data_IF_740221083879
#
_entry.id   IF_740221083879
#
_cell.length_a   1.000
_cell.length_b   1.000
_cell.length_c   1.000
_cell.angle_alpha   90.00
_cell.angle_beta   90.00
_cell.angle_gamma   90.00
#
_symmetry.space_group_name_H-M   'P 1'
#
loop_
_entity.id
_entity.type
_entity.pdbx_description
1 polymer ?
#
# COMPACT_ATOMS: atom_id res chain seq x y z
N UNK A 1 9.95 3.47 -3.53
CA UNK A 1 9.11 3.58 -4.04
C UNK A 1 9.13 3.55 -6.24
N UNK A 2 7.70 3.12 -6.86
CA UNK A 2 7.83 3.53 -7.82
C UNK A 2 6.72 4.22 -8.58
N UNK A 3 7.37 4.85 -9.83
CA UNK A 3 6.69 5.90 -10.72
C UNK A 3 6.36 5.57 -12.03
N UNK A 4 5.39 5.47 -12.76
CA UNK A 4 4.55 5.42 -13.65
C UNK A 4 4.26 6.76 -14.53
N UNK A 5 4.23 6.71 -15.68
CA UNK A 5 4.25 7.86 -16.97
C UNK A 5 2.50 8.59 -16.65
N UNK A 6 1.62 7.50 -15.97
CA UNK A 6 0.59 7.89 -16.42
C UNK A 6 0.10 8.84 -14.70
N UNK A 7 1.11 9.16 -14.05
CA UNK A 7 1.16 10.02 -12.92
C UNK A 7 0.90 9.25 -11.48
N UNK A 8 0.54 8.00 -11.34
CA UNK A 8 0.61 6.95 -10.48
C UNK A 8 2.12 6.66 -9.58
N UNK A 9 1.61 6.58 -8.69
CA UNK A 9 3.43 6.28 -7.28
C UNK A 9 2.65 4.89 -6.80
N UNK A 10 3.62 4.02 -6.36
CA UNK A 10 3.24 3.39 -4.73
C UNK A 10 4.63 3.12 -4.43
N UNK A 11 4.61 3.19 -2.42
CA UNK A 11 5.50 3.46 -1.69
C UNK A 11 5.54 1.94 -0.84
N UNK A 12 6.34 1.21 -0.87
CA UNK A 12 6.49 0.07 -0.17
C UNK A 12 7.40 0.71 1.13
N UNK A 13 7.79 0.67 2.29
CA UNK A 13 8.90 0.71 3.22
C UNK A 13 9.22 -0.43 4.08
N UNK A 14 10.01 -1.32 4.59
CA UNK A 14 10.10 -2.55 5.27
C UNK A 14 10.98 -1.80 6.51
N UNK A 15 11.21 -1.68 7.60
CA UNK A 15 11.92 -0.88 8.95
C UNK A 15 11.63 -1.80 9.78
N UNK A 16 12.84 -2.19 10.76
CA UNK A 16 13.32 -3.04 11.71
C UNK A 16 13.78 -1.96 12.64
N UNK A 17 13.31 -1.99 13.79
CA UNK A 17 13.66 -1.30 15.09
C UNK A 17 14.11 -2.15 15.90
N UNK A 18 15.68 -2.40 16.12
CA UNK A 18 16.12 -3.24 16.86
C UNK A 18 16.02 -2.77 18.79
N UNK A 19 16.40 -3.93 19.55
CA UNK A 19 15.83 -3.72 20.56
C UNK A 19 17.44 -3.72 21.84
N UNK A 20 18.37 -3.49 22.08
CA UNK A 20 19.62 -4.33 22.69
C UNK A 20 19.63 -4.15 24.08
N UNK A 21 18.46 -3.92 24.72
CA UNK A 21 18.20 -4.36 25.79
C UNK A 21 17.55 -5.95 26.25
N UNK A 22 16.45 -5.93 24.93
CA UNK A 22 16.11 -7.32 25.13
C UNK A 22 15.68 -7.55 23.26
N UNK A 23 17.09 -8.42 22.78
CA UNK A 23 17.14 -8.38 21.46
C UNK A 23 15.88 -9.79 20.59
N UNK A 24 15.76 -10.42 22.12
CA UNK A 24 13.86 -10.96 21.16
C UNK A 24 12.99 -10.01 20.89
N UNK A 25 13.14 -8.43 21.24
CA UNK A 25 11.82 -7.92 20.99
C UNK A 25 12.34 -7.00 19.90
N UNK A 26 12.45 -7.51 18.80
CA UNK A 26 12.84 -7.02 17.29
C UNK A 26 11.66 -6.72 16.97
N UNK A 27 11.36 -5.11 16.50
CA UNK A 27 9.59 -5.22 15.87
C UNK A 27 10.50 -4.84 14.46
N UNK A 28 9.14 -5.39 13.30
CA UNK A 28 9.41 -5.12 12.03
C UNK A 28 7.67 -4.04 11.31
N UNK A 29 8.19 -3.03 11.04
CA UNK A 29 7.29 -2.21 10.04
C UNK A 29 7.30 -2.31 8.84
N UNK A 30 5.76 -2.83 8.16
CA UNK A 30 5.32 -2.83 6.68
C UNK A 30 4.60 -1.74 6.27
N UNK A 31 4.87 -0.78 5.65
CA UNK A 31 4.21 -0.08 5.29
C UNK A 31 4.12 -0.01 4.09
N UNK A 32 2.85 0.21 3.22
CA UNK A 32 2.51 0.39 1.90
C UNK A 32 1.46 1.56 1.58
N UNK A 33 1.50 2.21 0.85
CA UNK A 33 0.40 2.95 0.34
C UNK A 33 0.57 3.34 -1.33
N UNK A 34 -0.24 4.17 -1.93
CA UNK A 34 -0.24 4.29 -3.50
C UNK A 34 -1.09 5.26 -4.08
N UNK A 35 -0.95 6.24 -5.03
CA UNK A 35 -2.01 7.22 -5.36
C UNK A 35 -1.38 8.23 -6.69
N UNK A 36 -1.62 9.63 -6.19
CA UNK A 36 -1.51 10.20 -7.73
C UNK A 36 -0.21 10.67 -7.37
N UNK A 37 0.91 11.24 -7.99
CA UNK A 37 1.68 12.42 -7.94
C UNK A 37 1.98 13.32 -8.95
N UNK A 38 2.13 14.24 -8.34
CA UNK A 38 2.29 15.59 -9.38
C UNK A 38 4.01 16.25 -8.81
N UNK A 39 4.25 16.71 -10.49
CA UNK A 39 5.62 17.60 -10.50
C UNK A 39 5.44 18.94 -10.36
N UNK A 40 5.53 19.73 -9.75
CA UNK A 40 4.53 20.79 -9.65
C UNK A 40 5.95 22.10 -10.27
N UNK A 41 5.12 23.18 -10.65
CA UNK A 41 6.12 24.06 -11.16
C UNK A 41 7.02 24.50 -10.76
N UNK A 42 7.04 24.64 -9.13
CA UNK A 42 8.03 25.30 -8.48
C UNK A 42 9.26 23.81 -7.87
N UNK A 43 8.98 23.12 -9.00
CA UNK A 43 10.32 21.94 -8.64
C UNK A 43 9.85 20.89 -7.73
N UNK A 44 8.52 20.83 -7.06
CA UNK A 44 8.05 20.34 -5.81
C UNK A 44 7.68 18.89 -6.13
N UNK A 45 7.69 17.85 -5.62
CA UNK A 45 6.94 16.57 -6.29
C UNK A 45 6.00 16.45 -5.13
N UNK A 46 4.45 16.30 -5.29
CA UNK A 46 3.74 15.56 -4.61
C UNK A 46 3.15 14.48 -4.19
N UNK A 47 3.00 13.69 -3.25
CA UNK A 47 2.21 12.53 -3.51
C UNK A 47 0.82 12.35 -2.71
N UNK A 48 -0.03 12.43 -3.54
CA UNK A 48 -1.32 12.05 -2.64
C UNK A 48 -2.46 10.56 -2.62
N UNK A 49 -2.48 9.62 -1.66
CA UNK A 49 -2.61 8.40 -1.34
C UNK A 49 -4.12 8.38 -1.82
N UNK A 50 -4.58 7.03 -2.62
CA UNK A 50 -5.68 6.76 -2.94
C UNK A 50 -6.72 6.75 -1.00
N UNK A 51 -7.24 7.42 -0.42
CA UNK A 51 -8.20 7.61 0.51
C UNK A 51 -8.73 5.85 1.06
N UNK A 52 -8.31 5.27 2.30
CA UNK A 52 -8.22 3.99 2.47
C UNK A 52 -7.94 2.61 1.79
N UNK A 53 -6.28 3.38 1.28
CA UNK A 53 -6.19 2.03 0.70
C UNK A 53 -4.49 1.44 1.96
N UNK A 54 -3.96 3.10 1.43
CA UNK A 54 -2.56 2.56 2.47
C UNK A 54 -2.88 1.91 3.78
N UNK A 55 -1.82 0.59 4.01
CA UNK A 55 -1.65 -0.18 5.34
C UNK A 55 -0.22 0.25 6.01
N UNK A 56 -0.39 0.01 7.30
CA UNK A 56 0.86 -0.32 8.19
C UNK A 56 0.72 -1.89 8.86
N UNK A 57 2.12 -2.79 8.96
CA UNK A 57 1.35 -3.65 9.37
C UNK A 57 3.33 -3.78 10.64
N UNK A 58 2.97 -3.84 11.73
CA UNK A 58 3.63 -3.62 13.20
C UNK A 58 3.58 -4.85 13.31
N UNK A 59 5.01 -5.77 13.39
CA UNK A 59 4.95 -6.58 14.40
C UNK A 59 6.11 -5.73 15.37
N UNK A 60 5.33 -6.84 16.88
CA UNK A 60 6.10 -6.65 17.99
C UNK A 60 6.00 -8.22 18.61
N UNK A 61 7.06 -8.32 18.69
CA UNK A 61 6.60 -9.76 19.19
C UNK A 61 6.87 -10.05 21.01
N UNK A 62 6.98 -8.89 21.19
CA UNK A 62 6.56 -8.27 22.66
C UNK A 62 6.07 -6.89 23.26
N UNK A 63 5.07 -6.94 22.67
CA UNK A 63 3.80 -6.12 22.74
C UNK A 63 2.15 -6.83 23.14
N UNK A 64 1.61 -6.46 23.58
CA UNK A 64 0.58 -7.58 24.22
C UNK A 64 -0.48 -7.68 22.54
N UNK A 65 -0.18 -6.97 21.64
CA UNK A 65 -0.56 -7.30 20.39
C UNK A 65 0.27 -7.69 19.46
N UNK A 66 1.24 -8.91 19.04
CA UNK A 66 2.10 -9.00 18.48
C UNK A 66 1.92 -8.97 16.61
N UNK A 67 1.29 -8.96 16.33
CA UNK A 67 0.71 -8.28 14.88
C UNK A 67 -0.31 -7.49 15.03
N UNK A 68 -0.12 -5.73 14.29
CA UNK A 68 -1.74 -5.45 14.52
C UNK A 68 -1.57 -4.70 12.86
N UNK A 69 -2.14 -4.63 12.44
CA UNK A 69 -2.60 -3.84 10.74
C UNK A 69 -3.04 -3.05 10.59
N UNK A 70 -2.85 -1.55 10.38
CA UNK A 70 -4.29 -0.35 10.85
C UNK A 70 -3.97 0.27 9.47
N UNK A 71 -5.16 1.02 8.61
CA UNK A 71 -4.93 2.05 7.80
C UNK A 71 -3.67 3.06 8.13
N UNK A 72 -3.24 3.21 6.79
CA UNK A 72 -2.16 4.32 6.70
C UNK A 72 -2.41 5.09 5.81
N UNK A 73 -2.39 6.55 6.00
CA UNK A 73 -2.56 8.18 4.74
C UNK A 73 -1.72 8.84 5.34
N UNK A 74 -0.53 9.06 4.88
CA UNK A 74 0.45 9.99 4.66
C UNK A 74 0.39 10.87 2.88
N UNK A 75 -0.18 12.12 3.19
CA UNK A 75 0.58 12.79 1.64
C UNK A 75 1.95 13.24 1.92
N UNK A 76 2.77 13.22 0.98
CA UNK A 76 3.93 13.82 0.78
C UNK A 76 4.26 14.92 -0.03
N UNK A 77 5.14 15.96 0.75
CA UNK A 77 5.45 17.21 -0.08
C UNK A 77 6.88 17.21 -0.06
N UNK A 78 7.88 16.74 -1.79
CA UNK A 78 9.32 17.07 -1.30
C UNK A 78 9.42 18.17 -2.05
N UNK A 79 10.26 18.96 -1.32
CA UNK A 79 10.51 20.32 -1.93
C UNK A 79 11.40 20.41 -3.15
N UNK A 80 12.41 19.58 -3.07
CA UNK A 80 12.97 19.09 -4.36
C UNK A 80 13.31 17.79 -4.94
N UNK A 81 13.39 17.54 -6.41
CA UNK A 81 13.90 16.11 -6.47
C UNK A 81 14.63 16.01 -7.86
N UNK A 82 15.82 15.57 -7.62
CA UNK A 82 16.78 15.18 -8.58
C UNK A 82 17.13 13.61 -8.81
N UNK A 83 16.85 13.36 -10.20
CA UNK A 83 17.16 12.16 -11.07
C UNK A 83 19.10 12.24 -11.39
N UNK A 84 19.56 11.43 -10.95
CA UNK A 84 21.12 11.40 -11.43
C UNK A 84 21.90 9.90 -11.25
N UNK A 85 22.88 10.20 -12.59
CA UNK A 85 23.41 9.04 -12.79
C UNK A 85 24.72 8.81 -11.18
N UNK A 86 24.71 8.22 -10.49
CA UNK A 86 26.04 7.69 -9.22
C UNK A 86 26.60 6.23 -9.93
N UNK A 87 27.78 6.87 -10.73
CA UNK A 87 28.93 6.29 -10.93
C UNK A 87 29.44 5.12 -10.41
N UNK A 88 28.98 5.59 -8.96
CA UNK A 88 29.32 3.88 -7.61
C UNK A 88 28.59 3.43 -7.42
N UNK A 89 27.44 3.31 -7.92
CA UNK A 89 26.21 2.45 -7.76
C UNK A 89 26.13 1.18 -9.06
N UNK A 90 27.20 1.45 -10.04
CA UNK A 90 27.08 0.82 -11.36
C UNK A 90 27.28 -0.99 -10.87
N UNK A 91 27.91 -1.28 -9.95
CA UNK A 91 27.93 -2.49 -9.80
C UNK A 91 27.57 -3.71 -9.35
N UNK A 92 26.32 -3.49 -9.42
CA UNK A 92 25.11 -4.88 -9.30
C UNK A 92 25.03 -5.40 -10.55
N UNK A 93 25.80 -6.62 -10.84
CA UNK A 93 25.45 -7.94 -11.74
C UNK A 93 24.54 -8.92 -10.68
N UNK A 94 23.29 -9.03 -10.92
CA UNK A 94 22.13 -10.08 -10.04
C UNK A 94 22.49 -11.20 -10.63
N UNK A 95 23.20 -12.49 -10.41
CA UNK A 95 23.37 -13.26 -10.92
C UNK A 95 22.10 -13.92 -12.01
N UNK A 96 20.86 -13.45 -11.60
CA UNK A 96 20.06 -14.29 -11.99
C UNK A 96 18.98 -13.54 -12.58
N UNK A 97 19.00 -12.54 -12.93
CA UNK A 97 18.23 -11.65 -13.72
C UNK A 97 19.08 -11.71 -15.34
N UNK A 98 17.88 -11.87 -16.37
CA UNK A 98 18.65 -11.77 -17.80
C UNK A 98 19.04 -11.07 -18.40
N UNK A 99 20.38 -10.78 -18.84
CA UNK A 99 20.83 -8.94 -19.63
C UNK A 99 19.68 -8.20 -20.55
N UNK A 100 19.81 -7.15 -20.67
CA UNK A 100 20.83 -6.33 -20.29
C UNK A 100 20.88 -5.65 -18.76
N UNK A 101 22.31 -5.66 -18.45
CA UNK A 101 22.13 -4.53 -17.16
C UNK A 101 22.01 -3.46 -17.25
N UNK A 102 20.56 -3.21 -16.93
CA UNK A 102 20.24 -1.73 -16.32
C UNK A 102 21.46 -1.32 -15.96
N UNK A 103 21.66 -0.35 -16.00
CA UNK A 103 22.36 1.12 -15.10
C UNK A 103 21.31 1.14 -14.10
N UNK A 104 21.70 0.40 -13.20
CA UNK A 104 21.14 0.81 -11.75
C UNK A 104 21.70 2.25 -10.93
N UNK A 105 22.57 2.67 -11.70
CA UNK A 105 22.95 4.05 -11.57
C UNK A 105 22.09 5.23 -11.21
N UNK A 106 21.00 5.15 -11.79
CA UNK A 106 20.14 5.94 -11.88
C UNK A 106 19.53 6.05 -10.20
N UNK A 107 19.56 7.04 -9.39
CA UNK A 107 19.18 7.50 -7.70
C UNK A 107 18.43 8.70 -8.33
N UNK A 108 17.21 8.50 -7.61
CA UNK A 108 16.17 9.69 -7.25
C UNK A 108 16.61 10.26 -5.91
N UNK A 109 16.74 11.38 -5.59
CA UNK A 109 17.20 11.56 -4.24
C UNK A 109 15.94 13.07 -4.57
N UNK A 110 15.21 12.58 -3.14
CA UNK A 110 14.08 13.37 -2.43
C UNK A 110 14.81 14.94 -1.42
N UNK A 111 14.21 15.26 -1.36
CA UNK A 111 14.26 16.64 -0.40
C UNK A 111 13.06 17.16 0.76
N UNK A 112 13.23 16.98 1.71
CA UNK A 112 12.29 17.90 2.70
C UNK A 112 12.06 19.27 2.89
N UNK A 113 10.95 19.68 3.65
CA UNK A 113 10.96 20.84 4.14
C UNK A 113 12.03 21.83 4.52
N UNK A 114 12.33 21.17 5.26
CA UNK A 114 14.17 21.90 6.14
C UNK A 114 14.99 21.51 5.17
N UNK A 115 15.39 21.32 4.29
CA UNK A 115 16.38 21.41 3.12
C UNK A 115 17.04 19.41 3.72
N UNK A 116 16.49 18.81 4.41
CA UNK A 116 17.23 17.05 4.78
C UNK A 116 16.86 16.69 4.01
N UNK A 117 18.21 15.81 3.01
CA UNK A 117 17.82 14.71 2.62
C UNK A 117 17.40 13.76 2.78
N UNK A 118 16.63 13.31 1.99
CA UNK A 118 15.61 11.64 2.04
C UNK A 118 16.75 10.38 1.54
N UNK A 119 16.63 9.48 2.36
CA UNK A 119 17.30 8.12 1.39
C UNK A 119 17.35 8.18 0.14
N UNK A 120 18.37 8.07 -0.42
CA UNK A 120 18.40 8.21 -2.17
C UNK A 120 17.57 6.54 -2.37
N UNK A 121 16.98 6.99 -3.57
CA UNK A 121 16.24 5.72 -3.93
C UNK A 121 16.67 5.50 -5.42
N UNK A 122 17.20 3.97 -5.31
CA UNK A 122 18.34 3.56 -6.71
C UNK A 122 17.08 2.67 -7.48
N UNK A 123 16.88 2.88 -8.98
CA UNK A 123 16.11 2.08 -9.62
C UNK A 123 16.76 0.84 -9.89
N UNK A 124 15.86 0.16 -9.47
CA UNK A 124 15.31 -1.18 -9.77
C UNK A 124 14.99 -1.87 -11.51
N UNK A 125 13.99 -1.58 -11.23
CA UNK A 125 13.17 -1.81 -12.85
C UNK A 125 12.34 -0.53 -13.43
N UNK A 126 12.59 -1.30 -14.84
CA UNK A 126 12.08 -0.04 -15.84
C UNK A 126 11.32 -1.13 -16.84
N UNK A 127 9.99 -1.74 -16.80
CA UNK A 127 9.17 -0.74 -16.90
C UNK A 127 8.63 -0.99 -14.86
N UNK A 128 8.23 0.45 -14.08
CA UNK A 128 7.80 0.14 -13.07
C UNK A 128 6.86 -1.05 -12.46
N UNK A 129 7.29 -1.68 -11.60
CA UNK A 129 5.63 -2.69 -11.32
C UNK A 129 5.48 -2.14 -10.00
N UNK A 130 3.74 -2.05 -10.22
CA UNK A 130 2.82 -1.51 -9.22
C UNK A 130 2.02 -2.40 -9.09
N UNK A 131 1.38 -2.50 -7.86
CA UNK A 131 0.00 -3.40 -7.50
C UNK A 131 -1.50 -1.95 -8.33
N UNK A 132 -2.62 -2.68 -9.00
CA UNK A 132 -3.60 -2.11 -9.70
C UNK A 132 -3.71 -0.51 -9.14
N UNK A 133 -3.33 0.39 -9.89
CA UNK A 133 -3.44 2.02 -9.06
C UNK A 133 -5.42 2.32 -9.17
N UNK A 134 -6.56 1.46 -8.73
CA UNK A 134 -7.68 1.56 -7.96
C UNK A 134 -7.25 1.39 -6.16
N UNK A 135 -8.18 2.43 -5.71
CA UNK A 135 -8.66 1.33 -4.43
C UNK A 135 -8.78 -0.13 -4.15
N UNK A 136 -8.16 -1.12 -3.34
CA UNK A 136 -7.76 -2.60 -3.38
C UNK A 136 -8.94 -2.38 -1.89
N UNK A 137 -9.12 -1.61 -1.32
CA UNK A 137 -9.86 -1.92 -0.28
C UNK A 137 -11.65 -0.94 -0.73
N UNK A 138 -12.68 -1.52 -0.98
CA UNK A 138 -13.61 -0.54 -0.89
C UNK A 138 -14.19 -0.92 0.86
N UNK A 139 -14.36 0.61 0.88
CA UNK A 139 -15.45 0.10 2.41
C UNK A 139 -16.82 0.25 1.53
N UNK A 140 -16.83 -1.48 2.00
CA UNK A 140 -18.46 -2.07 1.74
C UNK A 140 -19.56 -1.02 2.67
N UNK A 141 -20.13 -0.09 2.47
CA UNK A 141 -21.40 0.72 2.84
C UNK A 141 -21.96 -0.85 2.99
N UNK A 142 -22.29 -0.85 4.10
CA UNK A 142 -23.37 -1.86 4.30
C UNK A 142 -24.26 -1.14 3.82
N UNK A 143 -24.43 -1.51 2.51
CA UNK A 143 -26.59 -1.51 1.56
C UNK A 143 -26.75 -2.35 2.75
N UNK A 144 -27.63 -1.81 3.71
CA UNK A 144 -28.77 -2.19 4.17
C UNK A 144 -29.78 -2.72 3.00
N UNK A 145 -29.79 -4.05 2.85
CA UNK A 145 -30.64 -4.04 1.21
C UNK A 145 -31.74 -4.39 1.81
N UNK A 146 -32.20 -2.95 0.99
CA UNK A 146 -34.10 -2.85 1.27
C UNK A 146 -34.17 -3.61 0.40
N UNK A 147 -35.07 -4.17 1.35
CA UNK A 147 -36.40 -5.56 0.31
C UNK A 147 -36.64 -4.79 -0.39
N UNK A 148 -36.94 -5.24 -1.50
CA UNK A 148 -37.88 -4.47 -2.21
C UNK A 148 -39.25 -4.22 -1.77
N UNK A 149 -39.89 -3.17 -1.22
CA UNK A 149 -41.31 -3.26 -0.95
C UNK A 149 -42.57 -3.20 -1.85
N UNK A 150 -43.04 -4.47 -1.57
CA UNK A 150 -43.83 -5.36 -2.43
C UNK A 150 -45.36 -4.66 -2.37
N UNK A 151 -45.53 -3.80 -3.61
CA UNK A 151 -46.89 -3.39 -3.90
C UNK A 151 -48.10 -4.35 -3.31
N UNK A 152 -48.77 -4.39 -2.67
CA UNK A 152 -50.04 -4.82 -2.21
C UNK A 152 -50.62 -5.58 -3.24
N UNK A 153 -50.31 -6.82 -2.94
CA UNK A 153 -51.42 -8.20 -3.84
C UNK A 153 -51.13 -9.31 -3.53
N UNK A 154 -52.15 -10.07 -2.68
CA UNK A 154 -52.20 -11.35 -2.06
C UNK A 154 -51.34 -12.37 -1.66
N UNK A 155 -51.22 -12.07 0.16
CA UNK A 155 -50.53 -12.99 0.84
C UNK A 155 -50.71 -14.81 0.18
N UNK A 156 -49.22 -15.03 -0.25
CA UNK A 156 -48.69 -16.54 0.29
C UNK A 156 -47.41 -16.94 0.78
N UNK A 157 -47.35 -17.16 2.23
CA UNK A 157 -46.12 -16.87 3.12
C UNK A 157 -45.69 -18.17 2.53
N UNK A 158 -44.63 -18.49 1.73
CA UNK A 158 -43.97 -19.64 2.02
C UNK A 158 -42.82 -20.17 2.87
N UNK A 159 -42.79 -20.81 3.89
CA UNK A 159 -41.80 -21.14 4.87
C UNK A 159 -40.55 -21.09 4.70
N UNK A 160 -40.05 -20.50 6.07
CA UNK A 160 -38.69 -19.84 5.83
C UNK A 160 -37.84 -21.37 5.95
N UNK A 161 -36.54 -21.36 5.42
CA UNK A 161 -35.46 -22.55 5.44
C UNK A 161 -35.43 -23.45 6.52
N UNK A 162 -35.33 -22.69 7.54
CA UNK A 162 -35.31 -23.25 8.60
C UNK A 162 -36.42 -23.96 9.39
N UNK A 163 -38.07 -23.56 8.64
CA UNK A 163 -38.71 -24.97 8.97
C UNK A 163 -39.34 -25.56 8.27
N UNK A 164 -38.47 -25.47 6.98
CA UNK A 164 -38.14 -26.79 6.17
C UNK A 164 -37.30 -27.93 7.11
N UNK A 165 -36.08 -27.37 7.47
CA UNK A 165 -35.57 -28.03 7.67
C UNK A 165 -35.61 -28.82 9.32
N UNK A 166 -36.68 -28.02 10.18
CA UNK A 166 -37.24 -29.02 11.10
C UNK A 166 -37.88 -30.05 10.72
N UNK A 167 -39.19 -29.99 9.58
CA UNK A 167 -40.20 -30.71 9.23
C UNK A 167 -39.40 -32.09 9.06
N UNK A 168 -38.26 -31.57 8.01
CA UNK A 168 -37.39 -32.97 7.11
C UNK A 168 -36.99 -33.72 8.81
N UNK A 169 -36.34 -33.35 10.09
CA UNK A 169 -35.97 -33.99 10.83
C UNK A 169 -36.54 -34.44 11.89
N UNK A 170 -38.14 -34.26 11.86
CA UNK A 170 -39.34 -34.75 12.55
C UNK A 170 -39.98 -35.77 12.04
N UNK A 171 -39.53 -36.71 10.75
CA UNK A 171 -40.11 -37.42 10.15
C UNK A 171 -39.41 -38.46 10.07
#
# INVERSE_FOLDING_TARGET
MSFTSNGFWEEAQYRFVSNVTRPNCVKAIVLRQHGRYTLEANTSLTTQPIEADGRIQIQDPCAAQTSTITYYYQPGLYQTWQIFNDAHHNSTFIPHLPPPPLPLAYNLQLQAFDSALFPRLYLVTRPPHMLPTNQLTTKSKESKRSLPEEHTGLAHSSPGLWKRWYDAWAS
#
